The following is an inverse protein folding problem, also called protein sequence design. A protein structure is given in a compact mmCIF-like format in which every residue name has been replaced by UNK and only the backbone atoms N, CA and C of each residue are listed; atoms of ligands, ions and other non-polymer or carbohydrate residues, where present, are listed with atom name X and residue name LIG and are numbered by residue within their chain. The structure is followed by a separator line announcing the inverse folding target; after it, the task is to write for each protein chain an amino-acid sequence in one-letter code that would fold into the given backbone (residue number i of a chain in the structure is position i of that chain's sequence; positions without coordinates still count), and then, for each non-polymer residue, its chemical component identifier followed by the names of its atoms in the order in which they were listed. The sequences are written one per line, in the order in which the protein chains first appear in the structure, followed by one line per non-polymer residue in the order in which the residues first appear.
data_IF_874700207156
#
_entry.id   IF_874700207156
#
_cell.length_a   1.000
_cell.length_b   1.000
_cell.length_c   1.000
_cell.angle_alpha   90.00
_cell.angle_beta   90.00
_cell.angle_gamma   90.00
#
_symmetry.space_group_name_H-M   'P 1'
#
loop_
_entity.id
_entity.type
_entity.pdbx_description
1 polymer ?
#
# COMPACT_ATOMS: atom_id res chain seq x y z
N UNK A 1 -9.98 -14.23 7.39
CA UNK A 1 -9.99 -15.51 6.48
C UNK A 1 -9.08 -15.00 4.88
N UNK A 2 -8.26 -15.96 4.41
CA UNK A 2 -7.15 -15.29 3.82
C UNK A 2 -7.57 -16.29 2.58
N UNK A 3 -7.31 -15.14 1.43
CA UNK A 3 -7.43 -16.52 0.04
C UNK A 3 -6.38 -17.70 -0.40
N UNK A 4 -6.43 -18.36 -0.73
CA UNK A 4 -5.40 -19.63 -0.77
C UNK A 4 -4.18 -18.71 -1.73
N UNK A 5 -4.75 -17.99 -2.73
CA UNK A 5 -3.87 -17.43 -3.58
C UNK A 5 -4.35 -16.20 -4.20
N UNK A 6 -3.47 -15.14 -4.48
CA UNK A 6 -3.43 -13.61 -4.78
C UNK A 6 -2.65 -13.33 -6.07
N UNK A 7 -3.31 -12.95 -7.05
CA UNK A 7 -2.86 -12.73 -8.31
C UNK A 7 -2.80 -10.63 -8.48
N UNK A 8 -1.76 -10.95 -9.22
CA UNK A 8 -1.60 -8.60 -8.72
C UNK A 8 -1.19 -8.50 -10.28
N UNK A 9 -1.94 -7.95 -10.81
CA UNK A 9 -1.62 -7.78 -12.50
C UNK A 9 -1.71 -5.92 -12.59
N UNK A 10 -0.83 -5.12 -12.44
CA UNK A 10 -0.66 -3.39 -12.62
C UNK A 10 -1.73 -2.93 -13.84
N UNK A 11 -2.15 -4.06 -14.85
CA UNK A 11 -2.17 -3.61 -16.07
C UNK A 11 -3.71 -2.57 -15.93
N UNK A 12 -4.81 -3.73 -14.77
CA UNK A 12 -5.83 -3.65 -14.99
C UNK A 12 -6.29 -2.23 -13.80
N UNK A 13 -5.18 -1.58 -13.38
CA UNK A 13 -5.20 -0.23 -12.62
C UNK A 13 -4.96 0.73 -12.99
N UNK A 14 -4.61 0.32 -14.44
CA UNK A 14 -3.91 1.84 -15.87
C UNK A 14 -4.95 2.77 -16.06
N UNK A 15 -6.02 2.33 -16.25
CA UNK A 15 -7.34 3.13 -16.48
C UNK A 15 -8.25 3.57 -15.04
N UNK A 16 -7.31 4.21 -14.36
CA UNK A 16 -8.82 4.15 -12.90
C UNK A 16 -8.52 5.48 -12.77
N UNK A 17 -9.54 6.34 -12.25
CA UNK A 17 -9.69 7.66 -11.78
C UNK A 17 -8.65 8.45 -11.41
N UNK A 18 -8.08 9.73 -11.62
CA UNK A 18 -7.25 9.96 -10.69
C UNK A 18 -7.05 10.22 -9.17
N UNK A 19 -8.53 11.02 -8.75
CA UNK A 19 -8.84 10.89 -7.46
C UNK A 19 -9.34 9.38 -7.09
N UNK A 20 -9.48 8.22 -7.28
CA UNK A 20 -9.93 7.09 -6.90
C UNK A 20 -8.45 6.50 -6.58
N UNK A 21 -7.46 6.47 -7.36
CA UNK A 21 -6.12 6.34 -6.86
C UNK A 21 -5.77 7.00 -6.22
N UNK A 22 -5.94 8.35 -5.91
CA UNK A 22 -5.22 8.88 -4.71
C UNK A 22 -5.83 8.48 -2.92
N UNK A 23 -7.50 8.39 -3.51
CA UNK A 23 -8.11 7.74 -2.41
C UNK A 23 -7.58 6.85 -1.64
N UNK A 24 -7.40 5.45 -2.70
CA UNK A 24 -6.83 3.54 -2.47
C UNK A 24 -5.31 4.26 -2.08
N UNK A 25 -4.34 5.08 -3.02
CA UNK A 25 -3.11 5.21 -1.98
C UNK A 25 -2.90 5.80 -0.72
N UNK A 26 -3.94 6.53 -0.29
CA UNK A 26 -3.89 6.83 0.92
C UNK A 26 -4.63 6.06 2.14
N UNK A 27 -5.18 5.33 1.89
CA UNK A 27 -5.53 3.94 2.07
C UNK A 27 -3.92 3.20 2.89
N UNK A 28 -3.57 2.84 1.79
CA UNK A 28 -2.32 2.17 1.98
C UNK A 28 -1.47 2.58 2.92
N UNK A 29 -1.03 4.26 2.55
CA UNK A 29 -0.24 4.78 3.68
C UNK A 29 -0.68 4.53 4.76
N UNK A 30 -1.96 4.85 5.28
CA UNK A 30 -2.42 4.93 6.46
C UNK A 30 -2.22 3.36 7.19
N UNK A 31 -2.57 2.38 6.26
CA UNK A 31 -2.92 0.67 6.82
C UNK A 31 -1.16 0.42 7.32
N UNK A 32 -0.12 1.19 6.20
CA UNK A 32 1.02 0.99 6.74
C UNK A 32 1.56 1.90 8.06
N UNK A 33 0.97 2.53 8.58
CA UNK A 33 1.45 3.68 9.54
C UNK A 33 0.79 2.69 10.63
N UNK A 34 -0.39 2.70 10.46
CA UNK A 34 -1.04 1.63 11.59
C UNK A 34 -0.62 0.74 12.25
N UNK A 35 0.15 0.09 10.82
CA UNK A 35 0.73 -1.53 11.28
C UNK A 35 2.12 -0.94 11.92
N UNK A 36 3.31 -0.11 11.35
CA UNK A 36 4.06 0.27 12.03
C UNK A 36 4.13 0.59 13.45
N UNK A 37 3.70 1.07 13.76
CA UNK A 37 2.63 1.96 15.07
C UNK A 37 2.44 1.22 16.39
N UNK A 38 2.06 -0.44 15.49
CA UNK A 38 1.31 -1.51 16.29
C UNK A 38 1.14 -1.62 17.38
N UNK A 39 0.84 -2.25 18.61
CA UNK A 39 1.97 -2.57 19.56
C UNK A 39 2.03 -4.08 19.63
N UNK A 40 1.57 -4.90 18.28
CA UNK A 40 1.94 -5.80 17.85
C UNK A 40 2.85 -6.57 16.54
N UNK A 41 3.81 -5.18 16.68
CA UNK A 41 4.52 -5.41 15.62
C UNK A 41 6.26 -6.31 15.70
N UNK A 42 6.70 -6.01 14.33
CA UNK A 42 7.71 -7.21 14.44
C UNK A 42 8.86 -6.78 13.12
N UNK A 43 10.01 -7.19 13.15
CA UNK A 43 10.70 -6.37 12.08
C UNK A 43 10.38 -6.53 10.68
N UNK A 44 9.61 -7.74 10.41
CA UNK A 44 9.13 -8.42 9.01
C UNK A 44 8.30 -7.03 8.50
N UNK A 45 6.87 -7.32 9.62
CA UNK A 45 6.05 -5.65 9.33
C UNK A 45 6.94 -4.59 8.80
N UNK A 46 7.52 -4.34 10.14
CA UNK A 46 8.11 -2.75 10.12
C UNK A 46 9.10 -2.78 8.45
N UNK A 47 9.83 -3.58 8.04
CA UNK A 47 10.46 -3.56 6.45
C UNK A 47 9.51 -3.11 5.84
N UNK A 48 8.48 -4.36 5.63
CA UNK A 48 7.35 -4.22 4.79
C UNK A 48 6.52 -2.35 4.32
N UNK A 49 6.97 -1.78 6.03
CA UNK A 49 5.53 -0.98 6.46
C UNK A 49 6.50 0.59 5.82
N UNK A 50 8.06 0.50 6.00
CA UNK A 50 9.00 1.31 5.49
C UNK A 50 9.37 1.83 3.61
N UNK A 51 8.81 -0.01 3.40
CA UNK A 51 8.94 -0.38 1.90
C UNK A 51 7.70 0.53 1.17
N UNK A 52 6.89 -0.12 1.73
CA UNK A 52 5.08 0.40 1.38
C UNK A 52 5.55 2.01 1.41
N UNK A 53 5.56 3.39 2.39
CA UNK A 53 5.86 4.19 2.35
C UNK A 53 6.57 5.00 0.90
N UNK A 54 7.80 4.12 0.98
CA UNK A 54 8.90 5.02 -0.08
C UNK A 54 7.79 4.44 -1.57
N UNK A 55 7.11 3.29 -1.88
CA UNK A 55 6.62 3.28 -2.96
C UNK A 55 5.51 3.89 -3.25
N UNK A 56 4.41 4.30 -2.10
CA UNK A 56 3.35 5.10 -2.10
C UNK A 56 3.90 6.83 -2.79
N UNK A 57 4.96 7.16 -1.55
CA UNK A 57 5.80 8.27 -2.37
C UNK A 57 5.82 8.50 -3.56
N UNK A 58 6.97 7.41 -3.89
CA UNK A 58 7.62 7.26 -5.78
C UNK A 58 6.17 7.19 -6.55
N UNK A 59 5.15 6.49 -6.30
CA UNK A 59 3.83 6.60 -7.31
C UNK A 59 3.00 8.07 -7.31
N UNK A 60 3.00 8.42 -6.15
CA UNK A 60 2.12 9.78 -6.10
C UNK A 60 2.67 11.06 -7.11
N UNK A 61 4.16 10.67 -7.15
CA UNK A 61 4.83 11.50 -8.42
C UNK A 61 4.38 11.48 -10.11
N UNK A 62 3.76 10.91 -9.56
CA UNK A 62 3.58 9.86 -11.44
C UNK A 62 1.40 10.28 -11.67
N UNK A 63 1.09 10.86 -10.54
CA UNK A 63 -0.62 10.84 -10.60
C UNK A 63 -0.90 12.73 -10.75
#
# INVERSE_FOLDING_TARGET
MQPNEAYLASELVISAPRNSTADTGMDVLTRALEAYVSTKTNVFSDTLCERVVVLVWQAWLLI
#
